data_IF_387804047636
#
_entry.id   IF_387804047636
#
_cell.length_a   1.000
_cell.length_b   1.000
_cell.length_c   1.000
_cell.angle_alpha   90.00
_cell.angle_beta   90.00
_cell.angle_gamma   90.00
#
_symmetry.space_group_name_H-M   'P 1'
#
loop_
_entity.id
_entity.type
_entity.pdbx_description
1 polymer ?
#
# COMPACT_ATOMS: atom_id res chain seq x y z
N UNK A 1 -18.25 4.85 1.96
CA UNK A 1 -18.63 5.51 0.68
C UNK A 1 -19.61 5.32 0.65
N UNK A 2 -21.32 4.83 1.44
CA UNK A 2 -22.24 4.72 1.37
C UNK A 2 -22.94 5.95 1.06
N UNK A 3 -23.13 7.51 1.38
CA UNK A 3 -23.33 8.61 1.02
C UNK A 3 -22.89 8.72 -0.65
N UNK A 4 -21.65 8.71 -1.03
CA UNK A 4 -21.71 9.39 -2.01
C UNK A 4 -21.90 7.62 -3.37
N UNK A 5 -21.54 6.76 -3.03
CA UNK A 5 -22.87 5.77 -3.82
C UNK A 5 -23.90 6.21 -3.86
N UNK A 6 -24.99 6.94 -2.90
CA UNK A 6 -26.07 6.85 -2.83
C UNK A 6 -26.68 8.54 -3.89
N UNK A 7 -25.18 9.53 -3.27
CA UNK A 7 -25.94 10.19 -4.25
C UNK A 7 -25.13 10.54 -5.61
N UNK A 8 -24.45 9.34 -6.33
CA UNK A 8 -23.76 8.95 -7.93
C UNK A 8 -24.87 8.14 -8.31
N UNK A 9 -25.96 7.92 -7.64
CA UNK A 9 -27.03 6.71 -7.51
C UNK A 9 -26.49 4.91 -8.26
N UNK A 10 -25.23 5.21 -7.69
CA UNK A 10 -24.31 4.09 -7.94
C UNK A 10 -24.63 2.54 -6.72
N UNK A 11 -25.18 1.10 -7.24
CA UNK A 11 -25.44 0.40 -6.12
C UNK A 11 -24.37 -0.34 -5.74
N UNK A 12 -24.23 -1.00 -5.02
CA UNK A 12 -23.09 -2.10 -4.61
C UNK A 12 -23.22 -3.08 -5.74
N UNK A 13 -24.05 -3.67 -6.21
CA UNK A 13 -24.38 -4.87 -7.38
C UNK A 13 -23.52 -4.54 -8.59
N UNK A 14 -23.30 -3.18 -8.86
CA UNK A 14 -22.44 -2.50 -10.06
C UNK A 14 -20.77 -2.79 -10.07
N UNK A 15 -20.78 -3.64 -8.64
CA UNK A 15 -18.68 -3.86 -8.13
C UNK A 15 -18.12 -2.62 -8.52
N UNK A 16 -18.33 -1.62 -8.70
CA UNK A 16 -17.23 -0.49 -9.34
C UNK A 16 -16.06 0.07 -8.01
N UNK A 17 -15.27 -0.09 -8.23
CA UNK A 17 -14.28 0.58 -6.98
C UNK A 17 -14.37 1.71 -6.55
N UNK A 18 -14.01 1.61 -4.92
CA UNK A 18 -14.66 3.00 -4.80
C UNK A 18 -13.19 4.28 -4.96
N UNK A 19 -11.86 3.82 -5.77
CA UNK A 19 -11.33 4.66 -6.63
C UNK A 19 -11.94 5.58 -8.11
N UNK A 20 -12.88 4.78 -8.44
CA UNK A 20 -13.50 5.28 -9.24
C UNK A 20 -14.61 6.28 -9.03
N UNK A 21 -15.09 5.89 -8.10
CA UNK A 21 -16.11 6.40 -7.19
C UNK A 21 -15.70 8.12 -6.56
N UNK A 22 -13.83 7.93 -5.94
CA UNK A 22 -13.79 9.08 -5.70
C UNK A 22 -13.21 9.77 -7.00
N UNK A 23 -12.88 9.32 -8.49
CA UNK A 23 -12.48 10.12 -9.06
C UNK A 23 -13.51 10.62 -10.14
N UNK A 24 -14.87 10.40 -9.97
CA UNK A 24 -15.74 10.80 -10.74
C UNK A 24 -16.48 11.89 -9.43
N UNK A 25 -16.15 11.40 -8.50
CA UNK A 25 -16.81 13.07 -7.79
C UNK A 25 -15.94 13.78 -7.44
N UNK A 26 -14.69 13.74 -8.45
CA UNK A 26 -13.69 14.71 -7.81
C UNK A 26 -12.98 15.29 -6.79
N UNK A 27 -13.24 13.98 -5.47
CA UNK A 27 -12.98 13.64 -4.23
C UNK A 27 -11.54 13.42 -4.24
N UNK A 28 -10.30 13.49 -3.30
CA UNK A 28 -9.75 12.80 -2.62
C UNK A 28 -9.42 12.22 -1.60
N UNK A 29 -8.88 10.83 -1.68
CA UNK A 29 -8.79 10.00 -0.96
C UNK A 29 -8.62 10.78 0.34
N UNK A 30 -9.09 9.43 1.59
CA UNK A 30 -9.07 10.09 2.78
C UNK A 30 -7.11 9.90 3.21
N UNK A 31 -6.47 8.98 2.67
CA UNK A 31 -4.77 9.09 2.80
C UNK A 31 -3.76 10.42 1.98
N UNK A 32 -4.82 10.52 0.98
CA UNK A 32 -4.21 12.30 0.52
C UNK A 32 -4.65 13.30 1.51
N UNK A 33 -5.79 13.10 2.17
CA UNK A 33 -6.45 14.43 2.94
C UNK A 33 -5.34 14.31 4.04
N UNK A 34 -5.20 13.02 5.13
CA UNK A 34 -4.13 12.84 5.88
C UNK A 34 -3.09 13.54 5.79
N UNK A 35 -2.59 12.94 4.63
CA UNK A 35 -0.76 13.14 4.53
C UNK A 35 -0.53 14.83 3.98
N UNK A 36 -1.40 15.23 3.60
CA UNK A 36 -1.49 16.47 2.79
C UNK A 36 -1.61 18.13 4.30
N UNK A 37 -2.56 17.09 5.28
CA UNK A 37 -3.09 18.00 6.57
C UNK A 37 -1.63 17.97 7.53
N UNK A 38 -0.93 16.31 7.88
CA UNK A 38 0.63 16.22 8.73
C UNK A 38 1.43 17.25 7.92
N UNK A 39 1.55 17.23 6.87
CA UNK A 39 2.96 18.24 6.08
C UNK A 39 2.43 19.34 5.89
N UNK A 40 1.05 19.74 6.20
CA UNK A 40 1.07 21.19 6.36
C UNK A 40 1.33 21.60 7.65
N UNK A 41 0.77 20.36 8.52
CA UNK A 41 1.25 21.04 10.16
C UNK A 41 2.93 20.90 9.85
N UNK A 42 3.49 19.69 9.56
CA UNK A 42 5.29 20.19 9.87
C UNK A 42 5.58 21.20 9.13
N UNK A 43 5.26 21.32 8.10
CA UNK A 43 6.01 22.72 7.42
C UNK A 43 5.67 24.04 8.36
N UNK A 44 4.18 23.93 8.92
CA UNK A 44 4.29 25.05 9.84
C UNK A 44 5.15 24.88 10.97
N UNK A 45 5.38 23.83 11.52
CA UNK A 45 6.42 23.78 12.93
C UNK A 45 7.48 24.11 12.51
N UNK A 46 7.88 23.49 11.09
CA UNK A 46 9.32 23.81 10.45
C UNK A 46 9.82 25.55 10.76
N UNK A 47 8.85 26.59 10.48
CA UNK A 47 8.68 27.62 10.22
C UNK A 47 8.53 28.26 11.45
N UNK A 48 8.37 27.80 12.69
CA UNK A 48 8.29 28.17 14.30
C UNK A 48 9.25 28.93 14.29
N UNK A 49 9.51 29.54 15.43
CA UNK A 49 10.47 29.99 16.15
C UNK A 49 10.55 28.77 17.14
N UNK A 50 12.08 28.75 17.40
CA UNK A 50 13.01 27.73 18.47
C UNK A 50 12.38 27.81 20.08
N UNK A 51 12.17 26.71 20.68
CA UNK A 51 11.69 26.97 21.66
C UNK A 51 10.31 27.05 22.04
N UNK A 52 9.66 26.74 20.99
CA UNK A 52 7.98 26.50 21.08
C UNK A 52 7.78 25.16 21.53
N UNK A 53 6.94 24.34 22.22
CA UNK A 53 6.64 22.90 22.37
C UNK A 53 6.18 22.39 21.39
N UNK A 54 5.78 22.31 20.03
CA UNK A 54 5.13 21.85 19.13
C UNK A 54 6.42 21.22 17.88
N UNK A 55 7.64 22.38 18.16
CA UNK A 55 8.79 22.14 17.49
C UNK A 55 9.53 21.61 18.03
N UNK A 56 9.70 21.44 19.65
CA UNK A 56 10.96 20.95 20.39
C UNK A 56 10.13 19.53 20.55
N UNK A 57 9.54 19.23 20.84
CA UNK A 57 8.69 17.91 20.99
C UNK A 57 9.24 17.00 19.03
N UNK A 58 8.72 17.80 18.49
CA UNK A 58 9.01 17.21 16.98
C UNK A 58 10.47 16.97 16.54
N UNK A 59 11.36 17.60 17.08
CA UNK A 59 12.83 17.32 17.34
C UNK A 59 13.74 16.55 18.28
N UNK A 60 12.76 16.71 19.55
CA UNK A 60 12.99 15.93 20.88
C UNK A 60 13.40 14.54 20.76
N UNK A 61 14.38 14.04 21.37
CA UNK A 61 14.54 12.51 21.69
C UNK A 61 14.46 12.14 22.89
N UNK A 62 13.59 11.19 23.56
CA UNK A 62 13.66 10.77 25.38
C UNK A 62 15.20 10.36 25.32
N UNK A 63 15.65 11.12 26.30
CA UNK A 63 16.85 11.19 27.35
C UNK A 63 16.85 9.76 27.62
N UNK A 64 15.73 9.12 28.02
CA UNK A 64 15.54 8.08 29.27
C UNK A 64 14.42 7.37 28.74
N UNK A 65 13.97 5.91 28.58
CA UNK A 65 12.83 5.28 28.04
C UNK A 65 12.96 4.42 27.08
N UNK A 66 11.83 3.03 26.25
CA UNK A 66 12.36 2.43 25.85
C UNK A 66 10.68 1.87 25.54
N UNK A 67 10.62 1.78 24.36
CA UNK A 67 9.38 1.56 23.53
C UNK A 67 9.35 0.34 23.76
N UNK A 68 7.83 -0.42 24.93
CA UNK A 68 7.46 -2.01 24.48
C UNK A 68 7.94 -2.61 23.06
N UNK A 69 8.20 -3.92 23.14
CA UNK A 69 8.69 -4.61 22.05
C UNK A 69 7.13 -5.19 21.23
N UNK A 70 7.53 -5.32 20.29
CA UNK A 70 6.37 -5.79 19.64
C UNK A 70 5.61 -5.45 18.56
N UNK A 71 4.48 -4.42 18.01
CA UNK A 71 3.74 -3.37 17.47
C UNK A 71 3.36 -2.06 17.82
N UNK A 72 3.89 -1.28 18.66
CA UNK A 72 3.33 0.33 19.25
C UNK A 72 3.11 0.92 17.78
N UNK A 73 2.00 1.72 18.07
CA UNK A 73 1.39 2.79 17.53
C UNK A 73 2.93 3.47 16.91
N UNK A 74 2.52 3.89 15.66
CA UNK A 74 3.88 4.95 15.30
C UNK A 74 3.75 6.38 15.71
N UNK A 75 4.90 6.80 15.84
CA UNK A 75 5.02 8.29 16.50
C UNK A 75 4.13 8.76 15.25
N UNK A 76 3.81 10.53 15.88
CA UNK A 76 3.87 11.25 14.71
C UNK A 76 4.56 11.46 13.55
N UNK A 77 6.11 11.81 14.32
CA UNK A 77 7.22 11.72 13.18
C UNK A 77 6.94 10.44 12.81
N UNK A 78 7.39 9.52 12.90
CA UNK A 78 7.39 7.97 11.78
C UNK A 78 6.21 7.85 10.96
N UNK A 79 5.14 8.27 11.08
CA UNK A 79 3.49 8.22 10.06
C UNK A 79 3.77 9.64 8.83
N UNK A 80 4.94 10.54 9.65
CA UNK A 80 4.88 11.85 8.42
C UNK A 80 5.68 11.36 7.57
N UNK A 81 7.31 10.59 8.34
CA UNK A 81 8.10 9.94 7.48
C UNK A 81 7.47 8.87 6.66
N UNK A 82 6.68 7.87 6.84
CA UNK A 82 6.09 7.07 5.91
C UNK A 82 4.86 7.44 5.11
N UNK A 83 4.79 8.60 5.16
CA UNK A 83 4.11 9.31 4.55
C UNK A 83 4.94 10.46 3.50
N UNK A 84 5.98 10.76 3.42
CA UNK A 84 7.26 11.29 2.73
C UNK A 84 7.60 10.18 2.16
N UNK A 85 7.36 9.19 2.46
CA UNK A 85 8.31 7.94 1.51
C UNK A 85 7.00 7.42 0.16
N UNK A 86 5.94 7.64 0.59
CA UNK A 86 4.95 7.61 -0.14
C UNK A 86 5.06 8.99 -1.09
N UNK A 87 4.86 10.07 -0.95
CA UNK A 87 5.01 10.91 -1.56
C UNK A 87 6.21 11.66 -2.18
N UNK A 88 7.14 10.27 -2.17
CA UNK A 88 8.74 10.72 -2.54
C UNK A 88 9.25 11.96 -2.31
N UNK A 89 9.00 12.61 -1.36
CA UNK A 89 9.50 13.87 -0.52
C UNK A 89 10.83 13.16 0.36
N UNK A 90 11.99 13.76 0.27
CA UNK A 90 12.99 13.56 0.65
C UNK A 90 12.79 13.27 2.23
N UNK A 91 13.28 12.59 2.98
CA UNK A 91 13.17 12.79 4.73
C UNK A 91 14.37 13.52 4.98
N UNK A 92 15.26 13.71 4.62
CA UNK A 92 16.82 14.59 4.65
C UNK A 92 16.79 16.48 4.39
N UNK A 93 15.76 16.57 3.23
CA UNK A 93 15.84 17.82 2.33
C UNK A 93 14.25 18.61 2.93
N UNK A 94 13.48 17.80 3.13
CA UNK A 94 12.18 18.28 3.68
C UNK A 94 11.87 19.80 4.35
N UNK A 95 13.38 19.58 5.32
CA UNK A 95 13.11 21.10 6.26
C UNK A 95 13.81 22.61 5.12
N UNK A 96 14.67 22.42 4.58
CA UNK A 96 14.82 23.55 3.56
C UNK A 96 13.70 23.83 2.35
N UNK A 97 13.26 22.74 1.72
CA UNK A 97 11.89 22.71 1.00
C UNK A 97 10.58 23.41 1.94
N UNK A 98 10.57 23.35 3.32
CA UNK A 98 9.79 23.68 3.98
C UNK A 98 9.45 25.36 4.61
N UNK A 99 10.74 25.62 4.64
CA UNK A 99 10.98 26.67 4.63
C UNK A 99 10.02 28.32 3.96
N UNK A 100 10.10 27.85 2.36
CA UNK A 100 9.30 28.45 1.54
C UNK A 100 7.51 27.93 1.66
N UNK A 101 7.05 28.55 2.28
CA UNK A 101 5.83 28.04 2.25
C UNK A 101 4.77 27.85 1.29
N UNK A 102 4.82 28.49 0.12
CA UNK A 102 4.61 28.32 -1.41
C UNK A 102 5.19 27.04 -2.19
N UNK A 103 6.74 27.11 -2.29
CA UNK A 103 7.15 26.02 -2.61
C UNK A 103 7.17 24.68 -2.03
N UNK A 104 6.73 24.76 -0.95
CA UNK A 104 6.43 23.30 0.32
C UNK A 104 4.89 23.08 -0.01
N UNK A 105 3.66 24.02 -0.32
CA UNK A 105 2.74 23.76 -0.69
C UNK A 105 2.28 23.17 -1.79
N UNK A 106 3.58 23.54 -2.67
CA UNK A 106 3.69 23.12 -4.53
C UNK A 106 3.66 21.19 -4.53
N UNK A 107 5.10 21.24 -3.71
CA UNK A 107 5.92 20.30 -3.36
C UNK A 107 4.79 19.24 -2.72
N UNK A 108 4.12 19.06 -1.99
CA UNK A 108 3.12 18.41 -0.78
C UNK A 108 1.60 18.02 -1.78
N UNK A 109 1.45 19.22 -2.54
CA UNK A 109 0.27 19.02 -3.39
C UNK A 109 0.49 18.01 -4.67
N UNK A 110 1.63 18.08 -4.99
CA UNK A 110 2.26 17.13 -6.29
C UNK A 110 2.29 15.91 -5.88
N UNK A 111 3.23 15.79 -4.72
CA UNK A 111 3.90 14.12 -3.79
C UNK A 111 2.62 13.80 -3.19
N UNK A 112 1.62 14.61 -2.98
CA UNK A 112 0.00 13.83 -2.50
C UNK A 112 -0.51 13.19 -3.72
N UNK A 113 -0.67 13.97 -4.53
CA UNK A 113 -1.49 13.93 -6.03
C UNK A 113 -0.63 12.15 -6.56
N UNK A 114 0.29 11.95 -6.81
CA UNK A 114 1.35 11.02 -7.20
C UNK A 114 1.20 9.99 -6.43
N UNK A 115 1.12 10.16 -5.23
CA UNK A 115 1.10 9.00 -4.31
C UNK A 115 -0.24 8.36 -4.27
N UNK A 116 -1.29 9.29 -4.19
CA UNK A 116 -2.42 8.43 -5.18
C UNK A 116 -3.02 8.10 -5.73
N UNK A 117 -2.55 8.44 -7.16
CA UNK A 117 -2.42 7.72 -8.25
C UNK A 117 -1.55 6.40 -8.76
N UNK A 118 -0.78 6.62 -7.54
CA UNK A 118 0.47 5.22 -7.46
C UNK A 118 -0.67 4.53 -6.49
N UNK A 119 -1.05 4.41 -5.45
CA UNK A 119 -2.04 3.71 -4.81
C UNK A 119 -3.14 3.20 -5.55
N UNK A 120 -3.86 3.82 -6.29
CA UNK A 120 -5.01 3.72 -7.62
C UNK A 120 -4.45 2.59 -8.38
N UNK A 121 -3.28 2.86 -8.99
CA UNK A 121 -2.85 1.37 -10.15
C UNK A 121 -2.98 0.21 -9.39
N UNK A 122 -1.36 0.29 -8.19
CA UNK A 122 -2.06 -1.17 -7.24
C UNK A 122 -2.62 -1.50 -6.46
N UNK A 123 -3.67 -0.43 -6.25
CA UNK A 123 -5.16 -1.42 -6.07
C UNK A 123 -6.15 -2.28 -7.11
N UNK A 124 -5.53 -1.18 -8.03
CA UNK A 124 -6.65 -1.97 -9.54
C UNK A 124 -5.74 -3.46 -9.85
N UNK A 125 -4.44 -2.91 -10.65
CA UNK A 125 -3.28 -4.65 -10.64
C UNK A 125 -4.02 -6.08 -9.51
N UNK A 126 -4.08 -5.16 -8.42
CA UNK A 126 -4.43 -6.33 -7.36
C UNK A 126 -5.52 -6.82 -7.37
N UNK A 127 -6.67 -6.29 -7.93
CA UNK A 127 -7.93 -6.68 -8.53
C UNK A 127 -7.83 -7.69 -10.03
N UNK A 128 -7.38 -6.43 -10.66
CA UNK A 128 -7.52 -7.53 -11.73
C UNK A 128 -6.34 -9.04 -11.82
N UNK A 129 -5.21 -8.63 -10.86
CA UNK A 129 -4.71 -10.59 -10.32
C UNK A 129 -5.43 -11.33 -9.35
N UNK A 130 -6.60 -10.85 -8.52
CA UNK A 130 -7.79 -11.30 -7.93
C UNK A 130 -8.71 -12.28 -9.20
N UNK A 131 -9.16 -11.19 -9.83
CA UNK A 131 -9.72 -12.01 -11.04
C UNK A 131 -9.37 -12.88 -12.15
N UNK A 132 -8.21 -12.55 -12.70
CA UNK A 132 -7.61 -13.52 -13.26
C UNK A 132 -7.41 -15.04 -12.05
N UNK A 133 -7.44 -15.31 -11.29
CA UNK A 133 -7.01 -16.21 -10.27
C UNK A 133 -8.37 -16.93 -9.95
N UNK A 134 -9.58 -16.15 -10.29
CA UNK A 134 -10.55 -16.74 -10.35
C UNK A 134 -11.45 -17.25 -11.59
N UNK A 135 -10.79 -16.34 -12.61
CA UNK A 135 -10.72 -17.08 -13.64
C UNK A 135 -9.94 -18.65 -14.43
N UNK A 136 -8.87 -18.64 -13.14
CA UNK A 136 -8.26 -19.67 -13.45
C UNK A 136 -8.79 -21.32 -13.80
N UNK A 137 -8.56 -21.53 -14.79
CA UNK A 137 -9.46 -22.86 -14.71
C UNK A 137 -8.79 -23.82 -14.20
N UNK A 138 -9.78 -24.52 -13.37
CA UNK A 138 -9.44 -25.55 -12.18
C UNK A 138 -8.90 -26.93 -12.79
N UNK A 139 -7.47 -27.14 -12.55
CA UNK A 139 -7.05 -28.08 -13.50
C UNK A 139 -7.33 -29.34 -12.20
N UNK A 140 -8.62 -30.18 -12.18
CA UNK A 140 -8.83 -31.43 -11.70
C UNK A 140 -7.87 -32.58 -12.08
N UNK A 141 -7.56 -32.53 -12.99
CA UNK A 141 -6.20 -33.44 -13.56
C UNK A 141 -4.74 -33.22 -13.65
N UNK A 142 -3.74 -33.86 -13.07
CA UNK A 142 -2.22 -33.43 -12.92
C UNK A 142 -1.74 -34.44 -13.86
N UNK A 143 -1.24 -35.04 -15.01
CA UNK A 143 -0.82 -35.97 -15.57
C UNK A 143 0.61 -35.63 -15.37
N UNK A 144 1.22 -36.97 -15.28
CA UNK A 144 2.11 -37.10 -14.79
C UNK A 144 3.39 -37.29 -16.50
N UNK A 145 4.59 -36.64 -16.27
CA UNK A 145 5.26 -36.54 -17.44
C UNK A 145 5.71 -37.61 -17.99
N UNK A 146 6.06 -38.53 -17.01
CA UNK A 146 7.22 -39.95 -17.24
C UNK A 146 6.29 -41.02 -17.44
N UNK A 147 5.35 -41.37 -16.61
CA UNK A 147 4.53 -42.71 -16.71
C UNK A 147 3.06 -42.08 -17.07
N UNK A 148 2.53 -41.07 -17.71
CA UNK A 148 1.26 -40.26 -18.27
C UNK A 148 0.38 -40.75 -17.12
N UNK A 149 0.57 -40.82 -15.77
CA UNK A 149 -0.33 -41.25 -14.94
C UNK A 149 -1.22 -39.75 -14.58
N UNK A 150 -2.72 -40.02 -14.36
CA UNK A 150 -3.67 -38.68 -14.22
C UNK A 150 -4.02 -38.93 -12.49
N UNK A 151 -2.98 -37.98 -11.88
CA UNK A 151 -3.04 -37.76 -10.29
C UNK A 151 -3.91 -36.84 -10.28
N UNK A 152 -5.42 -36.95 -9.12
CA UNK A 152 -6.00 -36.27 -8.91
C UNK A 152 -6.41 -34.95 -8.01
N UNK A 153 -4.83 -34.79 -7.47
CA UNK A 153 -3.99 -33.44 -7.43
C UNK A 153 -2.73 -32.73 -7.19
N UNK A 154 -2.49 -32.29 -7.03
CA UNK A 154 -1.05 -31.51 -7.50
C UNK A 154 0.06 -31.99 -6.76
N UNK A 155 -0.51 -32.05 -5.27
CA UNK A 155 0.74 -33.06 -4.56
C UNK A 155 0.45 -34.50 -4.64
N UNK A 156 -0.27 -35.11 -5.20
CA UNK A 156 -0.03 -36.36 -5.54
C UNK A 156 0.28 -36.54 -6.13
N UNK A 157 0.55 -35.97 -7.59
CA UNK A 157 1.58 -35.17 -8.43
C UNK A 157 2.83 -35.53 -8.37
N UNK A 158 3.23 -34.53 -6.82
CA UNK A 158 4.41 -34.42 -6.73
C UNK A 158 4.96 -35.28 -5.25
N UNK A 159 4.33 -36.07 -5.28
CA UNK A 159 4.39 -37.47 -4.48
C UNK A 159 4.65 -38.26 -5.27
N UNK A 160 3.72 -38.61 -6.26
CA UNK A 160 4.27 -39.50 -7.42
C UNK A 160 5.50 -39.16 -8.58
N UNK A 161 6.30 -37.83 -8.31
CA UNK A 161 7.15 -37.67 -9.05
C UNK A 161 8.27 -37.75 -8.27
N UNK A 162 8.45 -38.23 -6.83
CA UNK A 162 9.25 -38.53 -6.15
C UNK A 162 9.58 -39.49 -5.84
N UNK A 163 8.92 -40.95 -5.94
CA UNK A 163 8.63 -42.36 -6.56
C UNK A 163 9.50 -43.01 -7.87
N UNK A 164 9.47 -41.81 -8.95
CA UNK A 164 9.84 -42.24 -10.45
C UNK A 164 11.27 -41.70 -10.12
N UNK A 165 12.11 -40.38 -9.01
CA UNK A 165 13.28 -40.52 -8.64
C UNK A 165 13.87 -41.49 -7.71
N UNK A 166 13.01 -42.44 -7.16
CA UNK A 166 13.80 -43.50 -6.36
C UNK A 166 14.13 -44.77 -7.18
N UNK A 167 13.20 -45.35 -8.28
CA UNK A 167 13.61 -46.26 -9.06
C UNK A 167 13.39 -46.17 -10.15
N UNK A 168 14.88 -45.64 -10.64
CA UNK A 168 15.49 -45.51 -12.19
C UNK A 168 15.63 -46.65 -13.30
N UNK A 169 14.84 -47.84 -12.79
CA UNK A 169 15.14 -49.34 -13.17
C UNK A 169 13.67 -49.88 -13.33
N UNK A 170 12.58 -49.41 -13.69
CA UNK A 170 11.34 -50.14 -13.72
C UNK A 170 11.05 -49.78 -15.35
N UNK A 171 11.39 -49.54 -16.53
CA UNK A 171 11.39 -49.52 -17.77
C UNK A 171 12.30 -51.18 -18.61
N UNK A 172 11.23 -52.57 -18.06
CA UNK A 172 10.71 -53.32 -19.56
C UNK A 172 9.86 -53.71 -19.76
#
# INVERSE_FOLDING_TARGET
>A
MRCLRRILELSLKDKIPNSVILQQAKIQSIYSILSQRRFRWLGHVRRMEDGRIPKDVLYGQLAIGSRRAGRPALRFKDACKRDMKACDISTDTWEVQAEDRTAWRRVVHHGVMEADKRRGKVAEKRRQQKTAALNEPLITQHPCSVCNRVCKSRAELSSHIRSHKRTPEAHR
#
